data_IF_122219657865
#
_entry.id   IF_122219657865
#
_cell.length_a   1.000
_cell.length_b   1.000
_cell.length_c   1.000
_cell.angle_alpha   90.00
_cell.angle_beta   90.00
_cell.angle_gamma   90.00
#
_symmetry.space_group_name_H-M   'P 1'
#
loop_
_entity.id
_entity.type
_entity.pdbx_description
1 polymer ?
#
# COMPACT_ATOMS: atom_id res chain seq x y z
N UNK A 1 4.24 14.98 3.33
CA UNK A 1 4.51 14.39 4.71
C UNK A 1 4.65 15.37 5.73
N UNK A 2 5.80 16.63 5.02
CA UNK A 2 5.88 17.62 6.52
C UNK A 2 4.66 18.80 5.99
N UNK A 3 4.29 18.72 5.07
CA UNK A 3 3.30 19.66 5.01
C UNK A 3 1.66 19.11 5.60
N UNK A 4 1.61 17.66 5.22
CA UNK A 4 0.17 16.90 6.31
C UNK A 4 0.69 17.11 7.86
N UNK A 5 1.71 16.84 7.81
CA UNK A 5 2.27 17.13 9.55
C UNK A 5 2.40 18.58 10.00
N UNK A 6 2.15 19.37 9.94
CA UNK A 6 1.85 20.86 9.74
C UNK A 6 0.89 21.23 9.83
N UNK A 7 -0.37 20.59 8.80
CA UNK A 7 -1.97 20.78 8.58
C UNK A 7 -2.41 20.38 9.76
N UNK A 8 -2.03 18.90 9.88
CA UNK A 8 -2.13 18.02 10.84
C UNK A 8 -2.22 18.87 12.51
N UNK A 9 -1.09 19.26 12.47
CA UNK A 9 -1.15 19.91 13.97
C UNK A 9 -1.58 21.15 13.92
N UNK A 10 -1.58 22.08 13.16
CA UNK A 10 -2.67 23.25 12.67
C UNK A 10 -4.09 22.81 13.33
N UNK A 11 -4.55 21.98 12.79
CA UNK A 11 -6.05 20.79 13.09
C UNK A 11 -6.37 20.30 14.94
N UNK A 12 -4.99 20.39 15.34
CA UNK A 12 -4.88 19.50 16.61
C UNK A 12 -5.00 21.03 17.60
N UNK A 13 -4.07 22.11 17.61
CA UNK A 13 -4.55 23.19 17.79
C UNK A 13 -5.49 24.20 17.71
N UNK A 14 -6.11 23.97 16.68
CA UNK A 14 -7.73 24.88 16.34
C UNK A 14 -8.60 23.86 16.93
N UNK A 15 -8.71 22.59 17.21
CA UNK A 15 -9.24 21.97 18.22
C UNK A 15 -9.66 21.96 19.76
N UNK A 16 -8.35 22.08 20.11
CA UNK A 16 -8.08 22.37 21.46
C UNK A 16 -7.71 23.82 22.18
N UNK A 17 -7.61 24.63 21.22
CA UNK A 17 -7.59 26.09 21.82
C UNK A 17 -8.92 26.78 21.36
N UNK A 18 -9.30 26.42 19.99
CA UNK A 18 -10.13 27.67 19.10
C UNK A 18 -11.70 26.82 19.49
N UNK A 19 -11.58 25.86 19.33
CA UNK A 19 -13.32 24.89 19.64
C UNK A 19 -14.11 24.99 18.37
N UNK A 20 -13.48 25.84 17.16
CA UNK A 20 -14.37 25.74 16.03
C UNK A 20 -13.88 24.72 15.41
N UNK A 21 -15.00 24.02 15.16
CA UNK A 21 -15.21 23.26 14.32
C UNK A 21 -15.65 23.81 12.89
N UNK A 22 -14.29 24.28 12.41
CA UNK A 22 -13.55 24.76 11.27
C UNK A 22 -14.27 23.32 10.58
N UNK A 23 -15.03 23.20 9.75
CA UNK A 23 -15.68 22.09 8.88
C UNK A 23 -14.78 21.68 7.86
N UNK A 24 -14.21 22.75 6.88
CA UNK A 24 -13.41 22.32 5.78
C UNK A 24 -12.00 21.80 6.28
N UNK A 25 -10.97 22.12 7.52
CA UNK A 25 -10.11 21.54 7.99
C UNK A 25 -10.04 19.96 7.75
N UNK A 26 -11.13 19.70 8.25
CA UNK A 26 -11.12 17.98 8.21
C UNK A 26 -11.02 17.55 6.76
N UNK A 27 -12.22 17.84 6.14
CA UNK A 27 -11.88 17.52 4.43
C UNK A 27 -10.75 18.06 3.22
N UNK A 28 -10.26 19.09 4.13
CA UNK A 28 -8.69 19.31 3.04
C UNK A 28 -7.88 18.53 3.98
N UNK A 29 -7.60 17.97 5.05
CA UNK A 29 -6.34 16.89 5.62
C UNK A 29 -6.56 15.42 4.91
N UNK A 30 -8.41 15.11 4.67
CA UNK A 30 -8.52 14.14 4.31
C UNK A 30 -7.88 13.84 2.48
N UNK A 31 -8.62 14.95 1.93
CA UNK A 31 -7.86 14.90 0.59
C UNK A 31 -6.45 15.31 0.64
N UNK A 32 -5.27 15.85 1.13
CA UNK A 32 -4.46 16.24 1.22
C UNK A 32 -3.66 14.49 1.28
N UNK A 33 -4.23 13.74 2.16
CA UNK A 33 -3.48 12.71 2.91
C UNK A 33 -4.01 11.57 1.76
N UNK A 34 -4.89 11.08 1.22
CA UNK A 34 -5.75 10.47 0.16
C UNK A 34 -4.35 10.54 -1.30
N UNK A 35 -3.86 11.97 -1.26
CA UNK A 35 -3.41 12.29 -2.31
C UNK A 35 -1.89 11.66 -2.58
N UNK A 36 -1.11 12.16 -1.10
CA UNK A 36 -0.09 11.53 -0.40
C UNK A 36 0.31 10.01 -0.74
N UNK A 37 -0.87 9.35 0.23
CA UNK A 37 -1.34 8.19 0.17
C UNK A 37 -1.02 7.23 -1.52
N UNK A 38 -2.13 7.80 -2.47
CA UNK A 38 -2.13 7.53 -3.73
C UNK A 38 -0.45 8.01 -4.14
N UNK A 39 0.34 8.59 -3.91
CA UNK A 39 1.68 8.87 -4.21
C UNK A 39 2.61 7.94 -3.98
N UNK A 40 1.87 7.74 -2.35
CA UNK A 40 3.05 6.39 -1.49
C UNK A 40 3.00 5.65 -2.12
N UNK A 41 1.65 5.00 -2.82
CA UNK A 41 1.14 3.71 -3.40
C UNK A 41 2.09 3.19 -4.22
N UNK A 42 1.84 4.08 -5.54
CA UNK A 42 2.39 4.28 -6.46
C UNK A 42 4.33 4.36 -6.34
N UNK A 43 4.91 5.20 -5.86
CA UNK A 43 6.30 5.18 -5.43
C UNK A 43 6.51 3.62 -4.89
N UNK A 44 5.65 2.94 -4.14
CA UNK A 44 6.15 1.36 -3.42
C UNK A 44 5.94 0.64 -4.25
N UNK A 45 5.15 0.30 -5.50
CA UNK A 45 4.57 -0.07 -6.14
C UNK A 45 6.01 0.19 -7.27
N UNK A 46 6.18 1.25 -7.35
CA UNK A 46 7.60 1.39 -8.38
C UNK A 46 8.96 0.92 -7.71
N UNK A 47 9.08 1.16 -6.84
CA UNK A 47 10.55 0.60 -5.70
C UNK A 47 10.34 -0.88 -5.20
N UNK A 48 9.23 -1.60 -6.36
CA UNK A 48 8.98 -2.58 -5.74
C UNK A 48 9.81 -2.82 -3.86
N UNK A 49 8.46 -2.95 -3.04
CA UNK A 49 8.70 -2.53 -1.96
C UNK A 49 9.76 -4.31 -1.12
N UNK A 50 9.44 -5.23 -1.70
CA UNK A 50 10.40 -6.02 -1.13
C UNK A 50 11.69 -5.73 -1.08
N UNK A 51 12.33 -4.37 -1.73
CA UNK A 51 13.92 -3.97 -1.68
C UNK A 51 14.40 -3.69 -0.31
N UNK A 52 13.42 -3.06 -0.03
CA UNK A 52 13.95 -2.56 1.67
C UNK A 52 14.29 -3.58 2.41
N UNK A 53 13.56 -4.91 2.57
CA UNK A 53 13.42 -5.61 3.59
C UNK A 53 14.42 -6.56 2.68
N UNK A 54 14.34 -7.03 1.53
CA UNK A 54 15.54 -8.04 0.75
C UNK A 54 17.37 -7.31 1.52
N UNK A 55 16.95 -5.98 1.26
CA UNK A 55 19.08 -5.01 1.44
C UNK A 55 18.72 -5.78 3.41
N UNK A 56 18.41 -5.40 4.03
CA UNK A 56 18.19 -5.84 5.86
C UNK A 56 18.93 -7.11 5.87
N UNK A 57 18.03 -8.27 4.90
CA UNK A 57 18.23 -9.39 4.93
C UNK A 57 19.46 -9.78 4.18
N UNK A 58 20.22 -9.39 2.78
CA UNK A 58 20.93 -9.42 2.29
C UNK A 58 22.39 -9.36 3.11
N UNK A 59 22.14 -8.02 3.77
CA UNK A 59 23.52 -8.25 4.96
C UNK A 59 23.27 -8.97 6.16
N UNK A 60 22.45 -9.58 6.12
CA UNK A 60 22.20 -10.63 7.65
C UNK A 60 22.25 -11.94 7.25
N UNK A 61 22.45 -12.62 5.46
CA UNK A 61 22.40 -13.95 5.02
C UNK A 61 23.42 -13.86 3.57
N UNK A 62 24.72 -13.13 4.33
CA UNK A 62 25.59 -13.28 3.21
C UNK A 62 25.86 -14.51 2.64
N UNK A 63 26.05 -14.58 1.43
CA UNK A 63 26.81 -15.74 1.20
C UNK A 63 25.50 -17.10 0.84
N UNK A 64 23.82 -17.38 0.97
CA UNK A 64 22.96 -18.41 0.47
C UNK A 64 22.25 -17.55 -0.71
N UNK A 65 22.74 -17.41 -1.90
CA UNK A 65 21.51 -16.85 -3.13
C UNK A 65 19.95 -17.57 -2.84
N UNK A 66 20.05 -19.22 -2.58
CA UNK A 66 18.22 -19.60 -2.67
C UNK A 66 18.00 -19.46 -1.67
N UNK A 67 18.08 -19.38 0.33
CA UNK A 67 17.96 -18.85 0.88
C UNK A 67 16.68 -17.32 0.43
N UNK A 68 17.77 -16.28 -0.03
CA UNK A 68 17.32 -15.17 -0.46
C UNK A 68 16.13 -15.21 -0.88
N UNK A 69 15.88 -15.92 -2.18
CA UNK A 69 14.87 -16.40 -3.44
C UNK A 69 13.48 -16.73 -2.37
N UNK A 70 13.58 -17.91 -1.61
CA UNK A 70 12.59 -18.10 -0.84
C UNK A 70 11.85 -17.66 -0.24
N UNK A 71 12.92 -16.43 0.67
CA UNK A 71 11.90 -15.67 1.61
C UNK A 71 11.50 -14.12 1.00
N UNK A 72 12.07 -13.79 -0.37
CA UNK A 72 11.40 -13.51 -1.34
C UNK A 72 10.08 -13.31 -1.50
N UNK A 73 9.73 -14.52 -1.70
CA UNK A 73 8.53 -15.59 -2.41
C UNK A 73 7.90 -15.97 -1.08
N UNK A 74 8.31 -15.81 -0.06
CA UNK A 74 7.59 -15.85 1.51
C UNK A 74 6.97 -14.76 1.88
N UNK A 75 7.88 -13.35 1.40
CA UNK A 75 7.14 -12.17 1.91
C UNK A 75 6.16 -11.64 1.05
N UNK A 76 6.57 -12.18 -0.32
CA UNK A 76 5.11 -11.63 -1.22
C UNK A 76 3.65 -12.33 -1.03
N UNK A 77 4.17 -13.53 -0.52
CA UNK A 77 2.81 -14.25 -0.42
C UNK A 77 2.14 -13.87 0.70
N UNK A 78 2.78 -13.23 2.03
CA UNK A 78 2.42 -12.71 3.16
C UNK A 78 2.22 -11.39 2.77
N UNK A 79 2.67 -10.35 2.18
CA UNK A 79 1.57 -9.61 1.56
C UNK A 79 0.35 -9.55 0.74
N UNK A 80 0.97 -10.71 0.00
CA UNK A 80 -0.52 -11.10 -0.66
C UNK A 80 -2.05 -11.54 0.38
N UNK A 81 -1.75 -11.97 1.02
CA UNK A 81 -2.27 -12.86 2.23
C UNK A 81 -3.03 -11.33 3.01
N UNK A 82 -2.11 -10.24 3.52
CA UNK A 82 -2.39 -9.55 4.11
C UNK A 82 -3.54 -8.60 3.27
N UNK A 83 -2.82 -8.51 1.86
CA UNK A 83 -4.28 -7.60 1.06
C UNK A 83 -5.18 -8.55 1.03
N UNK A 84 -5.74 -9.61 0.93
CA UNK A 84 -6.62 -11.40 0.65
C UNK A 84 -7.50 -10.11 2.06
N UNK A 85 -7.17 -10.24 3.22
CA UNK A 85 -7.79 -10.04 4.51
C UNK A 85 -8.38 -8.48 4.32
N UNK A 86 -7.77 -7.45 3.53
CA UNK A 86 -7.81 -6.26 3.62
C UNK A 86 -8.86 -5.89 2.46
N UNK A 87 -9.08 -6.37 1.88
CA UNK A 87 -9.96 -6.29 0.57
C UNK A 87 -11.26 -6.40 0.90
N UNK A 88 -11.99 -7.12 1.71
CA UNK A 88 -13.46 -7.27 1.69
C UNK A 88 -13.45 -6.11 2.89
N UNK A 89 -13.09 -5.57 3.13
CA UNK A 89 -13.16 -4.40 4.35
C UNK A 89 -12.92 -3.24 3.38
N UNK A 90 -12.41 -3.00 2.56
CA UNK A 90 -12.56 -1.86 1.33
C UNK A 90 -13.40 -1.99 0.72
N UNK A 91 -13.64 -3.43 0.26
CA UNK A 91 -15.23 -3.84 -0.71
C UNK A 91 -16.45 -2.85 -0.10
N UNK A 92 -16.53 -3.37 1.48
CA UNK A 92 -17.56 -3.15 2.22
C UNK A 92 -17.79 -1.44 2.81
N UNK A 93 -16.80 -1.15 2.68
CA UNK A 93 -16.28 0.48 2.71
C UNK A 93 -16.63 1.31 1.61
N UNK A 94 -16.24 0.39 0.22
CA UNK A 94 -16.63 1.11 -0.97
C UNK A 94 -18.45 1.22 -0.90
N UNK A 95 -18.94 -0.04 -0.39
CA UNK A 95 -20.69 -0.28 -0.60
C UNK A 95 -21.17 0.82 0.63
N UNK A 96 -20.78 1.00 1.14
CA UNK A 96 -21.18 2.15 2.25
C UNK A 96 -20.77 3.28 1.68
N UNK A 97 -19.77 3.75 0.84
CA UNK A 97 -19.83 4.78 0.11
C UNK A 97 -20.74 5.18 -1.19
N UNK A 98 -21.17 4.01 -1.59
CA UNK A 98 -22.29 4.18 -2.70
C UNK A 98 -23.61 4.52 -2.19
N UNK A 99 -23.67 3.86 -0.61
CA UNK A 99 -25.26 4.11 -0.24
C UNK A 99 -25.63 4.69 0.47
N UNK A 100 -24.60 5.20 1.09
CA UNK A 100 -24.07 6.82 1.95
C UNK A 100 -23.65 7.69 1.30
N UNK A 101 -24.00 8.68 -0.13
CA UNK A 101 -22.93 10.00 -0.76
C UNK A 101 -22.46 10.91 0.28
N UNK A 102 -21.43 11.01 1.09
CA UNK A 102 -21.22 12.01 1.84
C UNK A 102 -20.66 12.81 0.63
N UNK A 103 -21.00 14.46 1.36
CA UNK A 103 -20.59 15.75 0.17
C UNK A 103 -19.69 16.25 0.87
N UNK A 104 -18.34 16.75 0.56
CA UNK A 104 -17.39 17.12 1.33
C UNK A 104 -18.12 18.57 1.82
N UNK A 105 -17.70 18.95 2.90
CA UNK A 105 -18.01 20.90 3.33
C UNK A 105 -17.17 21.77 2.81
N UNK A 106 -16.28 20.95 2.44
CA UNK A 106 -15.26 21.97 1.46
C UNK A 106 -15.79 22.67 0.16
N UNK A 107 -16.02 21.44 -0.69
CA UNK A 107 -16.28 21.77 -1.89
C UNK A 107 -17.53 21.15 -2.08
N UNK A 108 -18.64 21.77 -2.46
CA UNK A 108 -19.90 21.06 -2.78
C UNK A 108 -20.55 20.18 -3.87
N UNK A 109 -19.48 20.54 -4.89
CA UNK A 109 -19.54 19.07 -5.87
C UNK A 109 -18.66 18.05 -5.87
N UNK A 110 -17.63 18.28 -4.59
CA UNK A 110 -16.52 16.69 -4.63
C UNK A 110 -17.31 16.10 -3.41
N UNK A 111 -17.94 14.63 -4.26
CA UNK A 111 -17.77 13.64 -3.38
C UNK A 111 -17.15 12.67 -2.70
N UNK A 112 -16.99 12.70 -1.23
CA UNK A 112 -16.29 11.89 -0.77
C UNK A 112 -15.81 10.23 -1.22
N UNK A 113 -17.10 9.93 -1.47
CA UNK A 113 -17.87 8.63 -1.91
C UNK A 113 -16.71 8.20 -3.23
N UNK A 114 -16.49 9.35 -3.94
CA UNK A 114 -15.37 8.72 -5.25
C UNK A 114 -13.83 8.72 -4.69
N UNK A 115 -13.54 9.40 -3.25
CA UNK A 115 -11.97 9.01 -2.41
C UNK A 115 -12.41 7.15 -2.20
N UNK A 116 -13.05 7.09 -1.27
CA UNK A 116 -13.59 6.08 -0.86
C UNK A 116 -13.52 4.67 -2.26
N UNK A 117 -14.01 4.99 -3.51
CA UNK A 117 -13.93 3.94 -4.72
C UNK A 117 -13.28 4.05 -5.21
N UNK A 118 -12.10 5.16 -5.41
CA UNK A 118 -10.70 5.00 -5.68
C UNK A 118 -9.94 4.13 -5.04
N UNK A 119 -9.95 4.15 -3.52
CA UNK A 119 -9.13 3.37 -2.93
C UNK A 119 -9.37 1.69 -3.08
N UNK A 120 -10.72 1.55 -3.28
CA UNK A 120 -11.04 -0.05 -3.20
C UNK A 120 -10.11 -0.35 -4.40
N UNK A 121 -10.47 0.70 -5.61
CA UNK A 121 -9.46 0.75 -7.34
C UNK A 121 -8.19 0.68 -6.94
N UNK A 122 -7.77 1.32 -6.40
CA UNK A 122 -6.02 1.21 -6.07
C UNK A 122 -5.61 -0.08 -5.02
N UNK A 123 -6.56 -1.00 -4.14
CA UNK A 123 -6.11 -1.68 -3.65
C UNK A 123 -6.18 -3.10 -4.55
N UNK A 124 -7.02 -2.82 -5.29
CA UNK A 124 -7.62 -4.29 -6.43
C UNK A 124 -5.95 -4.02 -7.37
N UNK A 125 -5.62 -3.06 -8.01
CA UNK A 125 -4.43 -2.98 -8.35
C UNK A 125 -3.36 -3.18 -8.18
N UNK A 126 -3.13 -2.81 -6.59
CA UNK A 126 -1.91 -3.34 -5.83
C UNK A 126 -1.69 -4.58 -5.60
N UNK A 127 -3.15 -5.17 -5.25
CA UNK A 127 -3.04 -6.67 -5.48
C UNK A 127 -2.92 -7.46 -6.85
N UNK A 128 -2.75 -6.68 -7.99
CA UNK A 128 -2.62 -7.57 -9.44
C UNK A 128 -1.50 -7.37 -9.44
N UNK A 129 -0.48 -6.37 -9.16
CA UNK A 129 0.68 -6.28 -9.38
C UNK A 129 1.85 -7.34 -8.70
N UNK A 130 1.52 -6.94 -6.99
CA UNK A 130 1.97 -8.06 -6.48
C UNK A 130 1.70 -9.87 -7.23
N UNK A 131 0.63 -10.53 -7.24
CA UNK A 131 0.50 -11.68 -8.12
C UNK A 131 1.25 -11.30 -9.27
N UNK A 132 1.82 -10.49 -10.32
CA UNK A 132 2.62 -10.51 -11.24
C UNK A 132 4.10 -10.52 -10.67
N UNK A 133 4.09 -9.98 -9.79
CA UNK A 133 5.70 -9.94 -9.00
C UNK A 133 6.09 -11.05 -8.33
N UNK A 134 4.82 -11.82 -7.91
CA UNK A 134 5.06 -13.45 -7.04
C UNK A 134 5.48 -14.21 -7.71
N UNK A 135 4.65 -13.94 -9.07
CA UNK A 135 4.73 -15.09 -10.27
C UNK A 135 6.23 -15.18 -10.89
N UNK A 136 6.95 -14.04 -11.26
CA UNK A 136 7.69 -13.89 -11.22
C UNK A 136 9.02 -14.49 -10.43
N UNK A 137 8.70 -13.85 -9.31
CA UNK A 137 9.80 -14.23 -8.46
C UNK A 137 9.81 -15.65 -8.13
N UNK A 138 8.66 -16.51 -8.44
CA UNK A 138 8.49 -18.39 -8.01
C UNK A 138 9.40 -18.74 -9.41
N UNK A 139 9.32 -18.00 -10.60
CA UNK A 139 9.47 -18.20 -11.60
C UNK A 139 11.39 -18.08 -12.17
N UNK A 140 12.02 -17.47 -11.00
CA UNK A 140 13.42 -17.64 -11.19
C UNK A 140 13.60 -18.41 -10.49
N UNK A 141 13.18 -18.35 -8.70
CA UNK A 141 13.74 -19.56 -7.88
C UNK A 141 13.20 -20.69 -8.47
N UNK A 142 12.46 -20.96 -9.33
CA UNK A 142 12.88 -22.72 -10.12
C UNK A 142 13.74 -23.09 -11.02
N UNK A 143 13.95 -21.88 -11.98
CA UNK A 143 15.52 -21.79 -12.52
C UNK A 143 16.75 -21.77 -11.95
N UNK A 144 16.73 -20.92 -10.68
CA UNK A 144 17.93 -21.51 -10.18
C UNK A 144 17.84 -22.77 -9.60
N UNK A 145 17.07 -23.11 -8.63
CA UNK A 145 16.95 -24.37 -8.25
C UNK A 145 17.28 -25.79 -9.46
N UNK A 146 16.96 -25.70 -10.81
CA UNK A 146 17.03 -26.41 -11.66
C UNK A 146 18.53 -26.45 -12.01
N UNK A 147 19.32 -25.38 -12.12
CA UNK A 147 20.42 -25.25 -12.31
C UNK A 147 21.41 -25.80 -11.22
N UNK A 148 21.15 -25.42 -10.51
CA UNK A 148 21.92 -26.33 -8.83
C UNK A 148 21.46 -27.60 -8.97
N UNK A 149 20.45 -28.04 -9.31
CA UNK A 149 20.62 -29.60 -9.54
C UNK A 149 21.31 -30.66 -10.21
N UNK A 150 21.73 -29.33 -11.45
CA UNK A 150 22.46 -29.95 -12.96
C UNK A 150 23.71 -29.91 -12.19
N UNK A 151 24.40 -29.10 -11.82
CA UNK A 151 25.93 -28.35 -11.04
C UNK A 151 26.06 -30.36 -10.44
N UNK A 152 24.90 -30.51 -9.55
CA UNK A 152 25.08 -31.74 -8.58
C UNK A 152 25.66 -33.01 -9.26
N UNK A 153 25.31 -33.33 -10.29
CA UNK A 153 24.31 -34.31 -11.35
C UNK A 153 26.24 -34.71 -12.14
N UNK A 154 26.29 -33.53 -11.82
CA UNK A 154 28.46 -33.76 -12.59
C UNK A 154 29.09 -33.76 -12.08
#
# INVERSE_FOLDING_TARGET
MIVTTFLIFAQVINRYWLHFEIMWFSDLALYSFIFFMFVAAAVTTWREGHVAVDFFRERVTRGKPIGAAIYRVFLGILSIAALCIFLPVAYQFMLRALKYPEYGTLVRWFNTSWLQMTLFVALAFVLLHLLVITRRDISELMKNYLARSREKKT
#
